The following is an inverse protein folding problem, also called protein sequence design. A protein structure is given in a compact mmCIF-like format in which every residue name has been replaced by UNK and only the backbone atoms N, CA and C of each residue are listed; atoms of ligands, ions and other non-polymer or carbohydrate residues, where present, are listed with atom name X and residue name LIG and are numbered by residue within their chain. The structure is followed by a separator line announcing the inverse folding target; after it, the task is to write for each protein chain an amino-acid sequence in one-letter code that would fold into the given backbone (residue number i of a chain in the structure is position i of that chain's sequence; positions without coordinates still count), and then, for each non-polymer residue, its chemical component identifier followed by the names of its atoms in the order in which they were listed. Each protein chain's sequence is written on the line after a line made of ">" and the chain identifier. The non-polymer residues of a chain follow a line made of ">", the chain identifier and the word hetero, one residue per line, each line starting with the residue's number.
data_IF_458317205018
#
_entry.id   IF_458317205018
#
_cell.length_a   1.000
_cell.length_b   1.000
_cell.length_c   1.000
_cell.angle_alpha   90.00
_cell.angle_beta   90.00
_cell.angle_gamma   90.00
#
_symmetry.space_group_name_H-M   'P 1'
#
loop_
_entity.id
_entity.type
_entity.pdbx_description
1 polymer ?
#
# COMPACT_ATOMS: atom_id res chain seq x y z
N UNK A 1 20.35 17.05 -3.77
CA UNK A 1 19.30 16.80 -4.72
C UNK A 1 18.22 17.31 -4.17
N UNK A 2 17.26 18.10 -4.82
CA UNK A 2 15.86 18.65 -4.62
C UNK A 2 14.59 17.81 -4.82
N UNK A 3 13.86 17.47 -3.82
CA UNK A 3 12.98 16.58 -4.01
C UNK A 3 11.34 16.84 -4.18
N UNK A 4 11.13 16.68 -4.87
CA UNK A 4 9.33 17.25 -5.26
C UNK A 4 8.43 16.43 -5.07
N UNK A 5 7.43 16.69 -4.81
CA UNK A 5 6.18 15.73 -3.98
C UNK A 5 4.82 16.11 -4.65
N UNK A 6 4.33 15.28 -5.44
CA UNK A 6 2.77 15.26 -6.11
C UNK A 6 1.72 14.20 -6.13
N UNK A 7 0.67 14.58 -5.96
CA UNK A 7 -0.44 13.59 -6.96
C UNK A 7 -0.24 12.77 -7.76
N UNK A 8 0.15 10.94 -7.33
CA UNK A 8 0.20 10.43 -8.95
C UNK A 8 -1.12 10.70 -9.51
N UNK A 9 -0.60 10.21 -10.77
CA UNK A 9 -1.93 10.32 -12.17
C UNK A 9 -1.77 8.80 -12.57
N UNK A 10 -2.90 8.16 -13.44
CA UNK A 10 -2.35 7.21 -14.20
C UNK A 10 -1.59 7.11 -14.78
N UNK A 11 -0.38 8.40 -15.26
CA UNK A 11 0.46 7.98 -16.11
C UNK A 11 1.60 7.84 -15.43
N UNK A 12 1.70 7.64 -14.03
CA UNK A 12 2.98 7.39 -13.24
C UNK A 12 2.51 6.11 -13.27
N UNK A 13 1.68 5.19 -13.67
CA UNK A 13 1.48 3.69 -12.69
C UNK A 13 2.86 2.90 -13.05
N UNK A 14 3.39 3.03 -14.35
CA UNK A 14 4.11 1.92 -14.92
C UNK A 14 5.27 2.43 -14.30
N UNK A 15 5.97 3.83 -14.02
CA UNK A 15 7.17 3.93 -12.86
C UNK A 15 6.63 3.67 -11.71
N UNK A 16 5.66 3.58 -10.87
CA UNK A 16 5.72 3.50 -9.43
C UNK A 16 5.71 1.80 -9.19
N UNK A 17 4.98 1.06 -10.69
CA UNK A 17 5.15 -0.23 -10.37
C UNK A 17 5.75 -0.76 -10.47
N UNK A 18 7.10 -0.37 -11.39
CA UNK A 18 8.72 -0.37 -11.48
C UNK A 18 9.57 -0.40 -9.71
N UNK A 19 8.98 0.76 -9.36
CA UNK A 19 10.06 1.23 -7.89
C UNK A 19 9.38 0.18 -6.95
N UNK A 20 8.30 -0.08 -7.13
CA UNK A 20 7.52 -1.27 -5.92
C UNK A 20 8.19 -2.47 -6.53
N UNK A 21 7.90 -2.97 -7.66
CA UNK A 21 9.10 -4.55 -7.69
C UNK A 21 10.42 -4.11 -7.70
N UNK A 22 10.86 -3.69 -7.85
CA UNK A 22 12.56 -3.33 -7.40
C UNK A 22 12.41 -3.21 -6.46
N UNK A 23 11.86 -2.18 -5.46
CA UNK A 23 13.14 -2.36 -3.68
C UNK A 23 11.71 -3.27 -3.47
N UNK A 24 10.86 -3.89 -3.52
CA UNK A 24 10.38 -5.20 -3.09
C UNK A 24 11.23 -6.23 -2.78
N UNK A 25 11.68 -6.77 -4.50
CA UNK A 25 12.47 -7.45 -4.39
C UNK A 25 13.55 -7.75 -3.25
N UNK A 26 14.37 -6.25 -3.14
CA UNK A 26 15.41 -6.18 -1.97
C UNK A 26 15.09 -6.35 -0.93
N UNK A 27 14.26 -5.53 -0.13
CA UNK A 27 13.76 -5.41 1.48
C UNK A 27 12.18 -5.95 2.03
N UNK A 28 11.80 -6.77 1.07
CA UNK A 28 10.31 -6.72 1.32
C UNK A 28 10.30 -8.72 1.44
N UNK A 29 10.49 -9.19 2.24
CA UNK A 29 10.36 -10.75 2.56
C UNK A 29 8.54 -11.12 1.83
N UNK A 30 7.63 -10.60 2.31
CA UNK A 30 6.18 -10.69 1.44
C UNK A 30 6.38 -10.69 0.42
N UNK A 31 7.49 -10.01 -0.54
CA UNK A 31 6.76 -10.04 -2.17
C UNK A 31 7.08 -11.38 -2.73
N UNK A 32 8.54 -11.76 -2.37
CA UNK A 32 8.62 -13.29 -2.57
C UNK A 32 8.04 -14.26 -2.40
N UNK A 33 7.51 -14.38 -1.57
CA UNK A 33 6.32 -15.05 -0.78
C UNK A 33 5.01 -15.11 -1.36
N UNK A 34 4.91 -13.52 -1.79
CA UNK A 34 3.57 -13.89 -2.44
C UNK A 34 3.22 -14.08 -4.44
N UNK A 35 4.70 -13.38 -4.41
CA UNK A 35 4.85 -13.80 -6.09
C UNK A 35 6.06 -14.68 -6.37
N UNK A 36 6.20 -16.17 -6.25
CA UNK A 36 7.07 -16.74 -6.25
C UNK A 36 7.80 -17.10 -7.74
N UNK A 37 6.91 -16.87 -8.69
CA UNK A 37 7.39 -17.13 -10.35
C UNK A 37 7.77 -15.60 -10.89
N UNK A 38 7.76 -14.82 -9.74
CA UNK A 38 8.05 -13.61 -10.37
C UNK A 38 8.89 -12.93 -11.09
N UNK A 39 10.32 -14.20 -11.09
CA UNK A 39 11.26 -14.09 -12.67
C UNK A 39 11.04 -14.91 -13.49
N UNK A 40 10.03 -15.68 -13.87
CA UNK A 40 9.85 -16.35 -14.35
C UNK A 40 8.40 -16.05 -15.44
N UNK A 41 7.85 -15.10 -14.87
CA UNK A 41 6.74 -14.23 -15.29
C UNK A 41 6.69 -12.94 -14.66
N UNK A 42 7.68 -11.76 -15.03
CA UNK A 42 8.03 -10.72 -14.70
C UNK A 42 7.23 -9.56 -15.49
N UNK A 43 6.36 -10.16 -16.58
CA UNK A 43 5.01 -9.28 -17.37
C UNK A 43 4.23 -9.36 -16.50
N UNK A 44 3.58 -10.37 -15.89
CA UNK A 44 2.77 -10.45 -14.95
C UNK A 44 2.72 -9.56 -13.80
N UNK A 45 3.49 -9.84 -12.94
CA UNK A 45 3.86 -8.89 -12.00
C UNK A 45 3.93 -7.55 -12.42
N UNK A 46 4.67 -6.67 -13.39
CA UNK A 46 4.18 -5.60 -13.61
C UNK A 46 2.80 -5.46 -14.28
N UNK A 47 2.20 -5.44 -15.66
CA UNK A 47 0.80 -5.31 -15.52
C UNK A 47 -0.05 -5.30 -14.84
N UNK A 48 0.11 -6.47 -14.01
CA UNK A 48 -0.96 -6.48 -12.82
C UNK A 48 -0.66 -5.53 -11.29
N UNK A 49 0.50 -4.90 -11.70
CA UNK A 49 0.47 -4.10 -10.27
C UNK A 49 0.37 -2.50 -10.88
N UNK A 50 0.61 -2.56 -12.39
CA UNK A 50 0.09 -1.84 -12.93
C UNK A 50 -1.13 -1.18 -12.99
N UNK A 51 -2.29 -2.02 -13.37
CA UNK A 51 -3.44 -2.11 -13.06
C UNK A 51 -3.77 -1.85 -12.01
N UNK A 52 -3.38 -2.74 -10.95
CA UNK A 52 -4.25 -2.28 -9.45
C UNK A 52 -3.82 -1.19 -9.36
N UNK A 53 -2.70 -0.15 -9.39
CA UNK A 53 -2.50 1.29 -9.48
C UNK A 53 -3.10 2.37 -9.83
N UNK A 54 -3.57 1.43 -11.41
CA UNK A 54 -4.21 2.86 -12.00
C UNK A 54 -5.41 2.34 -11.53
N UNK A 55 -6.34 1.59 -10.94
CA UNK A 55 -7.63 1.91 -10.47
C UNK A 55 -7.75 2.17 -9.06
N UNK A 56 -6.66 2.64 -8.26
CA UNK A 56 -6.14 3.08 -6.91
C UNK A 56 -6.32 4.85 -7.10
N UNK A 57 -5.85 5.22 -8.56
CA UNK A 57 -5.95 6.48 -9.16
C UNK A 57 -7.09 6.73 -9.23
N UNK A 58 -7.46 6.11 -10.56
CA UNK A 58 -8.79 6.16 -11.10
C UNK A 58 -10.34 6.45 -10.22
N UNK A 59 -9.85 6.09 -8.94
CA UNK A 59 -11.28 5.50 -7.56
C UNK A 59 -12.12 4.88 -8.36
N UNK A 60 -11.69 3.73 -8.68
CA UNK A 60 -12.53 3.04 -9.37
C UNK A 60 -12.77 1.33 -7.96
N UNK A 61 -11.66 1.63 -7.25
CA UNK A 61 -11.94 0.24 -6.26
C UNK A 61 -13.57 0.57 -5.55
N UNK A 62 -14.17 -0.73 -5.89
CA UNK A 62 -15.28 -0.60 -4.89
C UNK A 62 -15.52 -0.33 -3.59
N UNK A 63 -14.35 -0.62 -3.19
CA UNK A 63 -14.46 -0.65 -0.82
C UNK A 63 -13.86 0.74 -0.66
N UNK A 64 -12.55 1.05 -1.10
CA UNK A 64 -11.74 1.95 -0.71
C UNK A 64 -11.75 3.32 -1.29
N UNK A 65 -11.56 4.14 -0.98
CA UNK A 65 -10.39 5.47 -1.52
C UNK A 65 -9.36 5.26 -1.71
N UNK A 66 -8.65 5.41 -2.30
CA UNK A 66 -7.20 5.74 -2.21
C UNK A 66 -6.27 7.18 -3.15
N UNK A 67 -5.86 7.57 -2.22
CA UNK A 67 -4.62 8.60 -2.50
C UNK A 67 -3.00 7.70 -3.04
N UNK A 68 -2.14 8.17 -4.11
CA UNK A 68 -1.20 7.74 -4.90
C UNK A 68 -0.88 9.20 -4.72
N UNK A 69 0.80 8.94 -4.00
CA UNK A 69 1.48 9.88 -4.04
C UNK A 69 3.21 9.76 -4.76
N UNK A 70 3.74 10.64 -5.19
CA UNK A 70 5.05 10.43 -5.82
C UNK A 70 5.90 11.37 -5.22
N UNK A 71 6.86 10.96 -5.33
CA UNK A 71 8.59 12.20 -5.27
C UNK A 71 9.26 11.74 -6.39
N UNK A 72 9.11 13.27 -6.40
CA UNK A 72 10.13 13.27 -8.02
C UNK A 72 11.82 14.01 -7.87
N UNK A 73 12.75 13.71 -8.45
CA UNK A 73 13.56 14.49 -8.78
C UNK A 73 13.73 15.11 -10.23
N UNK A 74 14.69 16.64 -10.36
CA UNK A 74 14.77 16.83 -11.64
C UNK A 74 16.00 15.58 -12.35
N UNK A 75 16.10 15.62 -13.55
CA UNK A 75 16.51 14.77 -14.51
C UNK A 75 17.86 15.52 -15.15
N UNK A 76 16.41 16.55 -16.31
CA UNK A 76 17.26 17.75 -16.80
C UNK A 76 16.66 18.62 -16.74
N UNK A 77 16.82 19.96 -17.47
CA UNK A 77 15.34 21.33 -17.64
C UNK A 77 14.42 20.80 -17.34
N UNK A 78 14.01 19.71 -18.21
CA UNK A 78 12.48 19.36 -18.98
C UNK A 78 11.98 17.95 -18.50
N UNK A 79 12.16 17.20 -17.53
CA UNK A 79 12.06 16.10 -17.47
C UNK A 79 12.30 16.19 -15.52
N UNK A 80 11.43 15.22 -14.92
CA UNK A 80 11.40 14.81 -14.22
C UNK A 80 11.37 13.52 -13.79
N UNK A 81 12.59 12.88 -12.75
CA UNK A 81 12.04 11.37 -12.39
C UNK A 81 11.96 10.88 -11.53
N UNK A 82 10.38 10.01 -11.07
CA UNK A 82 9.80 9.45 -10.40
C UNK A 82 11.01 8.47 -9.22
N UNK A 83 11.03 8.83 -8.55
CA UNK A 83 12.13 7.72 -7.58
C UNK A 83 11.55 7.22 -6.42
N UNK A 84 10.28 7.98 -6.13
CA UNK A 84 9.53 6.75 -4.58
C UNK A 84 8.04 7.35 -4.86
N UNK A 85 7.71 6.47 -4.27
CA UNK A 85 5.92 6.01 -4.43
C UNK A 85 5.00 5.60 -2.81
N UNK A 86 4.13 6.22 -2.96
CA UNK A 86 3.41 5.96 -1.33
C UNK A 86 1.93 6.44 -1.93
N UNK A 87 1.18 5.11 -1.04
CA UNK A 87 -0.51 5.05 -1.44
C UNK A 87 -0.82 4.83 0.20
N UNK A 88 -1.94 5.64 -0.12
CA UNK A 88 -2.51 5.74 1.21
C UNK A 88 -4.14 5.27 0.33
N UNK A 89 -4.63 4.12 2.16
CA UNK A 89 -6.32 4.55 1.87
C UNK A 89 -6.62 5.92 2.65
N UNK A 90 -7.62 6.60 2.40
CA UNK A 90 -8.05 7.62 2.74
C UNK A 90 -9.75 7.85 3.01
N UNK A 91 -10.07 6.66 2.85
CA UNK A 91 -11.69 6.03 2.92
C UNK A 91 -12.49 6.79 4.80
N UNK A 92 -11.05 7.55 5.99
CA UNK A 92 -11.41 8.32 6.71
C UNK A 92 -12.42 9.23 6.51
N UNK A 93 -11.80 9.97 5.52
CA UNK A 93 -11.98 11.67 5.29
C UNK A 93 -12.11 11.97 4.02
N UNK A 94 -12.73 10.84 3.16
CA UNK A 94 -12.84 10.93 1.42
C UNK A 94 -14.67 11.47 1.35
N UNK A 95 -14.65 12.34 0.88
CA UNK A 95 -16.06 13.03 0.63
C UNK A 95 -17.37 12.05 0.11
N UNK A 96 -16.78 11.08 -0.47
CA UNK A 96 -17.51 9.94 -0.95
C UNK A 96 -18.22 8.84 -0.13
N UNK A 97 -18.23 9.27 0.77
CA UNK A 97 -18.78 8.05 1.94
C UNK A 97 -20.10 8.46 2.84
N UNK A 98 -21.23 8.06 2.62
CA UNK A 98 -22.42 6.97 2.74
C UNK A 98 -23.32 6.90 2.17
N UNK A 99 -23.29 7.35 0.56
CA UNK A 99 -24.49 6.90 -0.47
C UNK A 99 -24.11 5.45 -0.84
N UNK A 100 -22.60 5.17 -1.28
CA UNK A 100 -22.58 3.79 -1.58
C UNK A 100 -21.91 2.77 -1.49
N UNK A 101 -21.80 2.55 -0.04
CA UNK A 101 -21.45 1.24 0.38
C UNK A 101 -22.01 0.33 0.78
N UNK A 102 -23.67 0.78 0.79
CA UNK A 102 -24.83 0.00 1.08
C UNK A 102 -25.25 -1.18 -0.41
N UNK A 103 -24.54 -0.63 -1.72
CA UNK A 103 -24.60 -1.37 -2.44
C UNK A 103 -22.91 -2.42 -3.26
N UNK A 104 -22.72 -2.30 -2.09
CA UNK A 104 -20.52 -3.10 -2.81
C UNK A 104 -20.81 -4.31 -2.39
N UNK A 105 -21.81 -5.15 -2.04
CA UNK A 105 -21.74 -6.54 -1.38
C UNK A 105 -22.03 -7.18 -3.13
N UNK A 106 -22.85 -6.85 -3.77
CA UNK A 106 -23.10 -7.85 -5.30
C UNK A 106 -22.10 -7.46 -6.20
N UNK A 107 -20.96 -6.39 -6.45
CA UNK A 107 -20.46 -5.55 -7.23
C UNK A 107 -18.76 -6.40 -6.70
N UNK A 108 -18.47 -7.04 -6.19
CA UNK A 108 -16.87 -7.83 -5.86
C UNK A 108 -16.83 -8.71 -6.82
N UNK A 109 -17.41 -9.10 -7.81
CA UNK A 109 -17.16 -9.83 -8.73
C UNK A 109 -17.08 -9.11 -10.17
N UNK A 110 -17.71 -8.20 -10.26
CA UNK A 110 -17.25 -7.04 -11.68
C UNK A 110 -16.19 -6.61 -11.63
N UNK A 111 -15.23 -6.32 -10.71
CA UNK A 111 -13.98 -5.60 -10.65
C UNK A 111 -13.18 -6.56 -10.25
N UNK A 112 -12.94 -7.39 -9.97
CA UNK A 112 -11.70 -8.33 -10.70
C UNK A 112 -11.66 -8.77 -12.02
N UNK A 113 -12.04 -8.60 -12.78
CA UNK A 113 -11.67 -8.70 -14.35
C UNK A 113 -10.72 -7.61 -14.93
N UNK A 114 -9.41 -7.55 -13.98
CA UNK A 114 -8.49 -6.49 -14.43
C UNK A 114 -7.65 -7.41 -15.19
N UNK A 115 -7.65 -8.29 -15.62
CA UNK A 115 -6.94 -9.46 -16.28
C UNK A 115 -5.79 -10.35 -15.49
N UNK A 116 -5.74 -9.83 -14.32
CA UNK A 116 -4.80 -10.50 -13.02
C UNK A 116 -5.20 -11.49 -12.51
N UNK A 117 -6.42 -12.27 -12.88
CA UNK A 117 -6.72 -13.53 -11.90
C UNK A 117 -6.30 -14.53 -12.45
N UNK A 118 -5.13 -14.86 -13.35
CA UNK A 118 -4.91 -15.79 -14.09
C UNK A 118 -3.40 -15.57 -14.35
N UNK A 119 -2.91 -14.34 -12.99
CA UNK A 119 -1.22 -14.46 -13.26
C UNK A 119 -0.41 -15.18 -12.84
N UNK A 120 0.28 -15.65 -13.53
CA UNK A 120 1.68 -16.92 -13.20
C UNK A 120 2.13 -16.45 -12.55
N UNK A 121 2.36 -15.31 -12.06
CA UNK A 121 3.70 -14.79 -11.20
C UNK A 121 3.33 -15.29 -9.74
N UNK A 122 2.27 -14.83 -9.37
CA UNK A 122 2.15 -15.45 -8.09
C UNK A 122 1.22 -16.87 -7.41
N UNK A 123 1.54 -16.76 -6.38
CA UNK A 123 0.76 -17.93 -5.82
C UNK A 123 -0.39 -17.50 -5.18
N UNK A 124 -2.08 -18.40 -5.71
CA UNK A 124 -3.31 -17.60 -5.11
C UNK A 124 -3.61 -17.91 -4.04
N UNK A 125 -2.94 -18.88 -3.52
CA UNK A 125 -3.44 -19.52 -1.82
C UNK A 125 -2.83 -18.67 -0.85
N UNK A 126 -1.61 -18.28 -1.37
CA UNK A 126 -0.73 -17.30 -0.41
C UNK A 126 -1.49 -15.77 -0.65
N UNK A 127 -1.50 -15.59 -2.01
CA UNK A 127 -2.52 -14.10 -1.67
C UNK A 127 -3.81 -13.96 -1.02
N UNK A 128 -4.62 -15.25 -1.19
CA UNK A 128 -5.90 -15.03 0.06
C UNK A 128 -5.29 -15.03 1.14
N UNK A 129 -4.42 -15.94 1.56
CA UNK A 129 -4.38 -15.90 2.90
C UNK A 129 -3.60 -14.70 3.43
N UNK A 130 -3.15 -14.03 2.58
CA UNK A 130 -2.12 -12.82 3.05
C UNK A 130 -3.31 -11.55 2.98
N UNK A 131 -4.40 -11.98 2.79
CA UNK A 131 -5.16 -11.01 2.31
C UNK A 131 -6.75 -11.06 3.80
N UNK A 132 -6.65 -12.61 3.80
CA UNK A 132 -7.86 -13.16 5.17
C UNK A 132 -6.43 -12.45 6.87
N UNK A 133 -5.13 -12.69 6.22
CA UNK A 133 -4.68 -12.40 7.73
C UNK A 133 -4.57 -10.73 7.98
N UNK A 134 -4.22 -10.02 6.78
CA UNK A 134 -4.07 -8.91 7.20
C UNK A 134 -5.78 -7.86 7.41
N UNK A 135 -6.41 -8.62 7.31
CA UNK A 135 -8.01 -7.92 7.09
C UNK A 135 -8.13 -8.27 8.85
N UNK A 136 -8.17 -9.33 9.04
CA UNK A 136 -8.31 -9.88 10.08
C UNK A 136 -7.54 -9.07 11.50
N UNK A 137 -6.13 -9.08 11.15
CA UNK A 137 -5.30 -7.67 11.88
C UNK A 137 -5.79 -6.62 11.93
N UNK A 138 -6.27 -5.78 10.73
CA UNK A 138 -6.75 -4.36 10.61
C UNK A 138 -8.24 -4.94 11.33
N UNK A 139 -8.85 -5.33 11.10
CA UNK A 139 -10.40 -5.45 12.12
C UNK A 139 -9.62 -5.42 14.19
N UNK A 140 -8.57 -6.66 13.96
CA UNK A 140 -8.11 -6.57 15.60
C UNK A 140 -7.13 -5.72 16.25
N UNK A 141 -6.59 -5.05 15.65
CA UNK A 141 -5.47 -3.92 15.62
C UNK A 141 -5.49 -2.27 15.65
N UNK A 142 -6.31 -1.83 14.65
CA UNK A 142 -6.40 -0.25 14.24
C UNK A 142 -7.49 0.06 14.07
N UNK A 143 -8.46 -0.45 15.01
CA UNK A 143 -10.03 0.56 15.41
C UNK A 143 -11.05 0.09 14.74
N UNK A 144 -11.86 0.69 14.55
CA UNK A 144 -13.53 0.81 13.79
C UNK A 144 -12.72 0.84 12.68
N UNK A 145 -13.58 0.03 11.38
CA UNK A 145 -13.07 -0.47 10.10
C UNK A 145 -14.30 -0.29 9.16
N UNK A 146 -15.06 0.50 9.50
CA UNK A 146 -16.15 0.84 8.52
C UNK A 146 -17.57 0.25 9.19
N UNK A 147 -18.84 0.12 8.67
CA UNK A 147 -20.15 -0.48 9.17
C UNK A 147 -20.46 -1.35 10.24
N UNK A 148 -19.60 -2.52 10.45
CA UNK A 148 -19.73 -3.10 11.24
C UNK A 148 -19.41 -3.19 12.67
N UNK A 149 -18.13 -2.24 12.93
CA UNK A 149 -17.77 -1.54 13.85
C UNK A 149 -17.86 0.37 14.40
N UNK A 150 -18.05 1.02 12.94
CA UNK A 150 -18.34 2.74 13.43
C UNK A 150 -17.43 3.23 12.39
N UNK A 151 -17.54 4.38 12.37
CA UNK A 151 -16.74 5.21 11.10
C UNK A 151 -14.76 4.74 11.41
N UNK A 152 -14.49 4.58 10.26
CA UNK A 152 -13.04 4.67 9.66
C UNK A 152 -12.47 5.40 10.93
N UNK A 153 -11.30 5.59 11.89
CA UNK A 153 -10.85 6.24 12.45
C UNK A 153 -9.08 5.93 12.16
N UNK A 154 -8.53 6.14 11.30
CA UNK A 154 -7.35 6.11 10.75
C UNK A 154 -7.21 6.01 9.25
N UNK A 155 -6.04 6.40 8.86
CA UNK A 155 -5.42 6.45 7.35
C UNK A 155 -4.84 5.05 7.34
N UNK A 156 -4.85 4.37 6.19
CA UNK A 156 -3.64 3.10 6.00
C UNK A 156 -2.97 3.49 5.21
N UNK A 157 -1.75 3.41 5.36
CA UNK A 157 -0.35 3.54 4.54
C UNK A 157 -0.11 1.83 3.97
N UNK A 158 -0.90 1.74 2.94
CA UNK A 158 -0.38 0.26 2.02
C UNK A 158 0.75 0.17 1.39
N UNK A 159 0.96 1.40 0.37
CA UNK A 159 2.74 1.26 0.01
C UNK A 159 3.54 1.78 0.24
N UNK A 160 4.64 1.93 1.09
CA UNK A 160 5.98 2.88 0.67
C UNK A 160 7.25 2.47 0.12
N UNK A 161 7.54 3.14 -1.31
CA UNK A 161 8.80 2.33 -1.92
C UNK A 161 9.44 3.51 -2.56
N UNK A 162 11.06 3.24 -1.74
CA UNK A 162 12.05 4.20 -3.02
C UNK A 162 12.48 3.35 -3.63
N UNK A 163 12.61 4.05 -4.40
CA UNK A 163 13.94 3.24 -6.09
C UNK A 163 15.33 3.12 -5.37
N UNK A 164 15.56 1.47 -5.32
CA UNK A 164 16.98 1.25 -4.98
C UNK A 164 18.38 2.45 -4.80
N UNK A 165 18.16 2.79 -5.90
CA UNK A 165 19.48 3.82 -5.92
C UNK A 165 18.96 5.25 -5.46
N UNK A 166 17.94 5.23 -5.41
CA UNK A 166 17.55 6.65 -4.24
C UNK A 166 17.16 6.69 -2.84
N UNK A 167 17.04 5.48 -2.10
CA UNK A 167 16.93 4.72 -0.76
C UNK A 167 17.91 6.00 0.15
N UNK A 168 17.41 6.19 1.74
CA UNK A 168 18.16 7.08 2.27
C UNK A 168 18.54 8.37 1.91
N UNK A 169 17.72 9.49 0.88
CA UNK A 169 17.89 10.30 0.26
C UNK A 169 16.74 11.53 0.62
N UNK A 170 15.29 10.78 2.08
CA UNK A 170 14.07 11.49 2.28
C UNK A 170 13.22 11.41 1.73
N UNK A 171 13.29 10.76 0.60
CA UNK A 171 11.71 10.64 -0.71
C UNK A 171 10.62 9.91 0.50
N UNK A 172 10.94 8.89 0.71
CA UNK A 172 9.43 8.04 1.61
C UNK A 172 9.53 9.19 2.54
N UNK A 173 10.33 9.75 3.41
CA UNK A 173 10.00 10.71 4.29
C UNK A 173 9.02 11.34 4.79
N UNK A 174 9.67 12.21 3.02
CA UNK A 174 8.49 13.30 2.52
C UNK A 174 7.41 12.98 1.85
N UNK A 175 7.09 11.43 1.71
CA UNK A 175 5.47 10.91 1.69
C UNK A 175 5.05 10.65 2.78
N UNK A 176 5.87 10.30 3.54
CA UNK A 176 5.32 9.82 4.93
C UNK A 176 4.32 11.11 5.42
N UNK A 177 5.24 11.99 5.11
CA UNK A 177 4.87 13.46 6.05
C UNK A 177 3.41 14.23 5.40
N UNK A 178 3.25 13.80 3.88
CA UNK A 178 2.08 14.16 3.46
C UNK A 178 0.96 13.31 4.28
N UNK A 179 0.94 11.85 4.47
CA UNK A 179 -0.14 10.94 4.95
C UNK A 179 -0.37 11.79 6.30
N UNK A 180 0.77 12.04 6.88
CA UNK A 180 1.01 12.38 8.54
C UNK A 180 -0.14 13.77 8.88
N UNK A 181 0.41 14.49 7.87
CA UNK A 181 -0.15 16.24 8.19
C UNK A 181 -1.95 15.80 7.83
N UNK A 182 -2.06 15.00 7.00
CA UNK A 182 -3.63 14.63 6.77
C UNK A 182 -4.44 13.70 7.79
N UNK A 183 -3.66 12.79 8.90
CA UNK A 183 -3.76 12.91 9.58
C UNK A 183 -4.04 13.20 10.81
N UNK A 184 -3.39 14.05 11.02
CA UNK A 184 -3.34 15.52 12.20
C UNK A 184 -3.86 16.04 12.03
N UNK A 185 -4.44 16.75 10.34
CA UNK A 185 -5.31 17.32 10.11
C UNK A 185 -7.11 17.19 10.36
N UNK A 186 -7.20 15.87 10.30
CA UNK A 186 -8.52 15.53 10.33
C UNK A 186 -9.03 14.43 12.05
N UNK A 187 -7.56 14.46 12.89
CA UNK A 187 -7.61 13.83 13.88
C UNK A 187 -7.71 12.34 13.98
N UNK A 188 -7.20 11.50 12.94
CA UNK A 188 -7.00 10.37 12.63
C UNK A 188 -5.59 9.92 12.83
N UNK A 189 -5.77 8.36 13.12
CA UNK A 189 -4.35 7.64 13.59
C UNK A 189 -4.12 7.10 11.82
N UNK A 190 -2.45 7.05 11.99
CA UNK A 190 -2.16 5.96 10.81
C UNK A 190 -1.74 4.40 11.02
N UNK A 191 -2.52 3.64 10.49
CA UNK A 191 -2.10 2.29 10.12
C UNK A 191 -0.65 1.49 8.86
N UNK A 192 -0.10 0.92 9.44
CA UNK A 192 0.75 0.18 8.50
C UNK A 192 1.25 -1.44 9.00
N UNK A 193 0.99 -2.57 7.63
CA UNK A 193 1.74 -2.99 8.06
C UNK A 193 3.02 -3.37 6.99
N UNK A 194 4.16 -3.27 8.24
CA UNK A 194 5.63 -3.06 7.93
C UNK A 194 6.45 -4.67 7.84
N UNK A 195 7.25 -4.62 6.66
CA UNK A 195 8.52 -5.65 6.76
C UNK A 195 9.36 -5.56 7.56
N UNK A 196 10.34 -6.03 8.17
CA UNK A 196 11.14 -5.82 9.24
C UNK A 196 12.03 -4.59 8.52
N UNK A 197 12.28 -4.35 7.58
CA UNK A 197 13.31 -3.09 6.98
C UNK A 197 12.00 -1.78 7.41
N UNK A 198 10.80 -2.14 6.86
CA UNK A 198 9.91 -1.15 7.25
C UNK A 198 9.58 -0.59 8.53
N UNK A 199 9.44 -1.93 9.80
CA UNK A 199 9.36 -1.78 10.72
C UNK A 199 10.23 -0.69 11.48
N UNK A 200 12.16 -0.49 11.05
CA UNK A 200 12.78 0.21 10.94
C UNK A 200 12.79 1.68 10.81
N UNK A 201 12.44 1.62 9.79
CA UNK A 201 11.91 3.08 9.20
C UNK A 201 10.51 3.82 9.65
N UNK A 202 9.58 3.48 10.20
CA UNK A 202 8.66 4.04 10.59
C UNK A 202 8.83 4.02 11.94
N UNK A 203 9.59 3.05 13.07
CA UNK A 203 10.01 3.46 14.57
C UNK A 203 10.41 4.52 14.40
N UNK A 204 11.14 5.32 13.45
CA UNK A 204 12.15 6.63 13.39
C UNK A 204 10.68 7.88 13.20
N UNK A 205 9.46 7.30 13.06
CA UNK A 205 8.66 8.88 12.66
C UNK A 205 7.41 8.27 13.40
N UNK A 206 7.72 8.11 14.92
CA UNK A 206 6.49 7.85 15.45
C UNK A 206 5.70 6.73 15.63
N UNK A 207 5.70 6.28 14.67
CA UNK A 207 4.88 4.68 14.77
C UNK A 207 5.64 4.07 16.15
N UNK A 208 4.52 3.64 16.48
CA UNK A 208 4.86 2.25 17.66
C UNK A 208 4.22 0.64 17.03
N UNK A 209 5.03 0.15 17.29
CA UNK A 209 4.81 -1.37 17.01
C UNK A 209 3.27 -2.12 17.81
N UNK A 210 2.50 -2.39 17.43
CA UNK A 210 1.09 -3.11 17.83
C UNK A 210 1.34 -4.69 17.90
N UNK A 211 1.80 -5.19 16.96
CA UNK A 211 1.68 -6.65 16.92
C UNK A 211 2.39 -7.30 15.90
N UNK A 212 2.82 -8.27 15.98
CA UNK A 212 3.60 -9.41 14.79
C UNK A 212 2.24 -9.84 14.19
N UNK A 213 2.14 -10.07 12.67
CA UNK A 213 1.06 -10.97 11.88
C UNK A 213 1.65 -11.89 11.04
N UNK A 214 1.78 -13.21 11.44
CA UNK A 214 1.52 -14.09 10.56
C UNK A 214 0.95 -14.61 9.65
N UNK A 215 1.75 -14.96 8.59
CA UNK A 215 0.92 -15.20 7.42
C UNK A 215 1.45 -16.46 6.66
N UNK A 216 0.68 -17.82 7.02
CA UNK A 216 0.82 -18.94 6.63
C UNK A 216 -0.01 -19.57 5.81
N UNK A 217 -0.26 -19.79 4.89
CA UNK A 217 -0.96 -21.05 4.14
C UNK A 217 -1.07 -22.51 5.12
N UNK A 218 -2.40 -23.05 5.12
CA UNK A 218 -2.32 -24.41 6.21
C UNK A 218 -2.08 -25.16 5.31
N UNK A 219 -0.75 -26.02 5.82
CA UNK A 219 -0.10 -27.33 5.61
C UNK A 219 1.08 -27.03 4.97
N UNK A 220 1.63 -25.34 4.44
CA UNK A 220 2.85 -25.28 4.28
C UNK A 220 3.79 -24.57 4.98
N UNK A 221 5.12 -25.43 5.01
CA UNK A 221 6.16 -24.87 6.33
C UNK A 221 6.26 -23.38 5.96
N UNK A 222 6.61 -22.89 4.82
CA UNK A 222 6.88 -21.24 4.68
C UNK A 222 5.57 -20.55 5.05
N UNK A 223 6.36 -19.26 5.90
CA UNK A 223 5.37 -17.87 6.32
C UNK A 223 6.60 -17.17 6.31
N UNK A 224 6.02 -15.62 6.44
CA UNK A 224 6.48 -14.43 6.44
C UNK A 224 5.46 -13.49 7.66
N UNK A 225 6.44 -13.06 8.07
CA UNK A 225 5.76 -12.25 9.53
C UNK A 225 5.95 -10.54 8.98
N UNK A 226 4.64 -10.02 9.31
CA UNK A 226 4.67 -8.58 8.71
C UNK A 226 3.88 -7.85 10.65
N UNK A 227 4.61 -6.58 11.01
CA UNK A 227 4.65 -6.13 11.89
C UNK A 227 3.39 -5.23 11.92
N UNK A 228 2.12 -4.91 12.24
CA UNK A 228 1.28 -4.15 12.31
C UNK A 228 1.50 -2.87 13.40
N UNK A 229 1.91 -1.93 13.02
CA UNK A 229 1.74 -0.74 13.46
C UNK A 229 0.73 0.72 13.46
N UNK A 230 1.15 1.38 14.41
CA UNK A 230 0.24 2.35 14.42
C UNK A 230 0.68 3.83 14.77
N UNK A 231 0.75 5.01 14.57
CA UNK A 231 0.78 6.36 14.76
C UNK A 231 -0.51 6.83 15.24
N UNK A 232 -0.48 7.62 16.27
CA UNK A 232 -1.39 8.47 17.12
C UNK A 232 -1.16 10.20 16.25
N UNK A 233 -2.54 10.61 15.46
CA UNK A 233 -2.68 12.12 15.58
C UNK A 233 -1.73 12.74 16.64
N UNK A 234 -1.42 13.84 16.32
CA UNK A 234 -0.84 14.94 17.31
C UNK A 234 -1.83 15.89 17.39
N UNK A 235 -1.96 16.34 18.34
CA UNK A 235 -3.06 17.19 19.32
C UNK A 235 -3.01 19.06 18.79
#
# INVERSE_FOLDING_TARGET
>A
MEIHIRNATPKDARAMARIIIRAGRQGEESFPYKFPHYEEYPEDNMECTVNMLQTYMLGKDPVWDFKAMVAEVKLDDQSMLTISVAVWEVSAFAENIAEQRDQVVDSYEEVTNNGCENRRDADPARLEEWTKALDNARRQFLGPNGPVNGPLSYLHLQHIFTEPSYQKNGAATKLLFWGMRKADEHKLAIGAFASPMGQQFLCGLDFKIIAPVKVQVEGQEEFVVVTCMSRQAKS
#
